data_IF_534221231077
#
_entry.id   IF_534221231077
#
_cell.length_a   1.000
_cell.length_b   1.000
_cell.length_c   1.000
_cell.angle_alpha   90.00
_cell.angle_beta   90.00
_cell.angle_gamma   90.00
#
_symmetry.space_group_name_H-M   'P 1'
#
loop_
_entity.id
_entity.type
_entity.pdbx_description
1 polymer ?
#
# COMPACT_ATOMS: atom_id res chain seq x y z
N UNK A 1 14.13 -21.38 4.88
CA UNK A 1 12.94 -19.36 5.41
C UNK A 1 11.48 -20.26 4.62
N UNK A 2 10.65 -19.08 5.23
CA UNK A 2 9.17 -19.84 4.76
C UNK A 2 9.00 -18.55 3.32
N UNK A 3 10.11 -18.35 2.84
CA UNK A 3 9.40 -17.27 1.66
C UNK A 3 10.15 -18.80 0.34
N UNK A 4 11.12 -19.59 1.17
CA UNK A 4 11.42 -20.66 0.00
C UNK A 4 10.57 -21.90 0.14
N UNK A 5 9.48 -21.96 1.13
CA UNK A 5 8.59 -23.52 1.17
C UNK A 5 7.50 -22.44 0.15
N UNK A 6 7.26 -21.34 0.29
CA UNK A 6 6.09 -20.86 -0.61
C UNK A 6 6.41 -20.61 -1.94
N UNK A 7 7.46 -19.84 -2.44
CA UNK A 7 8.05 -20.30 -4.06
C UNK A 7 7.59 -18.86 -4.80
N UNK A 8 6.63 -19.07 -5.55
CA UNK A 8 6.31 -18.68 -6.56
C UNK A 8 4.85 -17.85 -5.89
N UNK A 9 4.63 -18.70 -4.52
CA UNK A 9 3.46 -18.17 -4.09
C UNK A 9 3.27 -17.39 -3.25
N UNK A 10 4.44 -16.69 -3.10
CA UNK A 10 4.89 -15.63 -1.90
C UNK A 10 4.54 -13.99 -2.78
N UNK A 11 4.04 -13.61 -1.53
CA UNK A 11 3.59 -12.07 -1.67
C UNK A 11 4.53 -10.88 -1.48
N UNK A 12 4.41 -10.28 -0.99
CA UNK A 12 5.60 -9.05 -0.07
C UNK A 12 5.51 -9.33 1.12
N UNK A 13 6.79 -8.67 1.89
CA UNK A 13 7.22 -8.70 2.67
C UNK A 13 6.44 -7.46 3.38
N UNK A 14 6.03 -7.49 4.69
CA UNK A 14 5.49 -6.34 5.43
C UNK A 14 5.96 -5.87 6.31
N UNK A 15 6.58 -4.71 6.69
CA UNK A 15 7.45 -4.42 7.49
C UNK A 15 6.41 -3.27 8.29
N UNK A 16 5.83 -3.50 9.46
CA UNK A 16 4.79 -2.19 9.71
C UNK A 16 5.64 -1.70 10.91
N UNK A 17 5.57 -0.35 10.86
CA UNK A 17 6.59 0.48 12.09
C UNK A 17 5.62 1.23 12.68
N UNK A 18 5.66 1.10 14.47
CA UNK A 18 5.02 2.14 15.09
C UNK A 18 4.91 3.47 14.67
N UNK A 19 3.52 4.03 15.51
CA UNK A 19 3.62 5.88 15.29
C UNK A 19 4.60 6.47 16.11
N UNK A 20 5.04 5.89 17.23
CA UNK A 20 6.41 6.51 17.68
C UNK A 20 7.64 6.32 17.32
N UNK A 21 7.74 5.87 15.81
CA UNK A 21 9.13 5.81 14.96
C UNK A 21 8.81 6.71 13.85
N UNK A 22 9.59 7.75 14.55
CA UNK A 22 9.60 9.25 13.59
C UNK A 22 10.34 8.59 12.42
N UNK A 23 10.47 9.55 11.56
CA UNK A 23 11.49 9.68 10.14
C UNK A 23 12.89 10.40 10.87
N UNK A 24 14.05 10.04 10.64
CA UNK A 24 14.94 10.63 11.14
C UNK A 24 16.09 9.89 9.50
N UNK A 25 17.13 10.49 8.95
CA UNK A 25 18.35 9.81 7.46
C UNK A 25 18.38 8.46 8.25
N UNK A 26 18.86 9.06 9.29
CA UNK A 26 19.75 7.60 9.86
C UNK A 26 19.10 6.15 9.62
N UNK A 27 17.88 6.50 10.51
CA UNK A 27 16.69 5.48 10.08
C UNK A 27 15.80 4.78 9.10
N UNK A 28 16.25 5.76 7.71
CA UNK A 28 15.74 5.86 6.49
C UNK A 28 16.99 4.88 5.78
N UNK A 29 18.28 5.05 5.88
CA UNK A 29 19.47 4.26 5.80
C UNK A 29 19.53 3.47 6.11
N UNK A 30 18.86 2.80 7.66
CA UNK A 30 18.85 1.47 8.28
C UNK A 30 17.77 0.54 7.80
N UNK A 31 16.78 0.96 7.32
CA UNK A 31 15.75 0.74 6.69
C UNK A 31 15.80 0.09 5.33
N UNK A 32 16.58 0.47 4.49
CA UNK A 32 17.14 0.57 3.13
C UNK A 32 18.44 -0.44 3.56
N UNK A 33 19.29 -0.69 4.23
CA UNK A 33 20.04 -1.07 4.12
C UNK A 33 19.91 -2.61 4.90
N UNK A 34 19.02 -2.84 5.93
CA UNK A 34 18.28 -3.98 6.17
C UNK A 34 17.75 -4.97 5.41
N UNK A 35 17.34 -4.58 4.11
CA UNK A 35 15.57 -4.46 3.18
C UNK A 35 16.53 -5.99 2.65
N UNK A 36 16.27 -7.04 2.14
CA UNK A 36 16.95 -8.24 0.99
C UNK A 36 16.12 -7.27 0.01
N UNK A 37 16.89 -6.68 -1.11
CA UNK A 37 16.74 -6.51 -2.55
C UNK A 37 16.09 -7.27 -3.71
N UNK A 38 16.30 -8.78 -3.13
CA UNK A 38 16.11 -10.07 -4.48
C UNK A 38 14.33 -10.08 -3.31
N UNK A 39 13.83 -9.67 -2.86
CA UNK A 39 12.78 -9.45 -1.70
C UNK A 39 11.69 -8.66 -2.68
N UNK A 40 10.39 -8.60 -2.34
CA UNK A 40 8.76 -7.79 -2.47
C UNK A 40 8.93 -7.07 -0.79
N UNK A 41 9.71 -6.55 -0.65
CA UNK A 41 9.90 -5.27 0.77
C UNK A 41 8.59 -4.26 1.00
N UNK A 42 7.64 -4.58 1.82
CA UNK A 42 6.71 -3.30 1.90
C UNK A 42 6.88 -2.75 3.37
N UNK A 43 6.91 -1.46 3.09
CA UNK A 43 7.13 -0.89 4.58
C UNK A 43 5.93 0.18 4.79
N UNK A 44 5.24 -0.37 5.52
CA UNK A 44 4.41 0.51 6.43
C UNK A 44 4.44 1.53 7.40
N UNK A 45 4.58 2.72 7.34
CA UNK A 45 4.44 3.82 8.69
C UNK A 45 3.60 4.52 9.16
N UNK A 46 3.12 4.63 10.41
CA UNK A 46 2.01 4.88 11.52
C UNK A 46 2.10 6.37 11.70
N UNK A 47 3.53 7.14 11.45
CA UNK A 47 3.72 8.91 11.76
C UNK A 47 3.78 9.26 10.26
N UNK A 48 3.22 10.14 10.33
CA UNK A 48 3.23 11.29 9.25
C UNK A 48 4.87 11.75 8.42
N UNK A 49 5.50 11.76 9.44
CA UNK A 49 6.78 12.73 9.04
C UNK A 49 7.68 11.84 7.98
N UNK A 50 7.36 10.39 7.87
CA UNK A 50 7.73 9.24 6.76
C UNK A 50 7.21 10.23 5.10
N UNK A 51 6.25 10.60 5.47
CA UNK A 51 5.27 11.02 4.18
C UNK A 51 6.61 12.06 3.44
N UNK A 52 7.49 12.13 2.88
CA UNK A 52 8.63 13.14 2.17
C UNK A 52 8.97 12.77 1.30
N UNK A 53 9.90 13.58 0.07
CA UNK A 53 10.44 13.10 -1.05
C UNK A 53 11.64 12.36 -0.95
N UNK A 54 11.90 12.15 0.19
CA UNK A 54 13.66 11.64 0.31
C UNK A 54 13.85 10.25 0.55
N UNK A 55 12.34 10.29 1.52
CA UNK A 55 11.79 8.92 1.11
C UNK A 55 11.54 8.05 0.64
N UNK A 56 10.87 8.72 -0.19
CA UNK A 56 10.00 8.45 -1.60
C UNK A 56 11.33 7.78 -2.58
N UNK A 57 12.58 8.59 -2.70
CA UNK A 57 13.39 8.92 -3.61
C UNK A 57 14.28 7.94 -3.19
N UNK A 58 14.41 7.54 -1.92
CA UNK A 58 15.86 6.31 -1.48
C UNK A 58 14.91 5.29 -1.77
N UNK A 59 13.43 4.70 -1.38
CA UNK A 59 12.35 3.75 -2.03
C UNK A 59 12.57 3.35 -3.37
N UNK A 60 12.67 4.52 -4.30
CA UNK A 60 12.52 3.89 -5.54
C UNK A 60 13.76 3.22 -5.82
N UNK A 61 15.19 3.96 -5.57
CA UNK A 61 16.37 3.29 -6.00
C UNK A 61 16.52 2.20 -5.21
N UNK A 62 15.70 1.46 -4.32
CA UNK A 62 16.41 0.57 -3.81
C UNK A 62 15.04 -0.47 -3.77
N UNK A 63 13.64 -0.13 -4.77
CA UNK A 63 13.11 -1.03 -5.04
C UNK A 63 11.99 -1.38 -3.99
N UNK A 64 12.18 -0.59 -2.65
CA UNK A 64 11.11 -0.86 -1.91
C UNK A 64 9.57 0.07 -2.25
N UNK A 65 8.59 -0.66 -1.88
CA UNK A 65 7.42 -0.63 -2.12
C UNK A 65 6.89 0.46 -0.42
N UNK A 66 6.47 1.43 -0.63
CA UNK A 66 6.29 2.39 0.22
C UNK A 66 4.16 2.02 0.32
N UNK A 67 4.10 1.83 1.51
CA UNK A 67 2.64 1.20 1.71
C UNK A 67 1.54 2.52 2.32
N UNK A 68 0.67 2.82 1.15
CA UNK A 68 -0.08 3.52 1.09
C UNK A 68 -1.26 3.56 2.04
N UNK A 69 -1.77 4.03 3.20
CA UNK A 69 -2.85 4.11 3.96
C UNK A 69 -3.85 4.67 4.24
N UNK A 70 -4.68 4.01 4.28
CA UNK A 70 -6.15 5.02 4.75
C UNK A 70 -6.02 5.04 6.45
N UNK A 71 -5.94 5.60 7.53
CA UNK A 71 -5.60 6.08 8.65
C UNK A 71 -5.77 7.49 9.21
N UNK A 72 -6.42 7.51 10.49
CA UNK A 72 -6.30 9.12 11.03
C UNK A 72 -4.82 9.43 11.38
N UNK A 73 -4.68 10.47 11.04
CA UNK A 73 -3.95 11.92 11.23
C UNK A 73 -2.79 11.31 9.59
N UNK A 74 -3.04 10.34 8.93
CA UNK A 74 -2.28 9.85 8.16
C UNK A 74 -2.24 10.63 6.43
N UNK A 75 -1.83 11.21 5.90
CA UNK A 75 -1.99 11.75 4.13
C UNK A 75 -3.25 10.50 3.57
N UNK A 76 -4.16 10.57 3.15
CA UNK A 76 -5.14 9.41 2.53
C UNK A 76 -4.60 9.73 0.93
N UNK A 77 -2.99 9.94 0.30
CA UNK A 77 -2.59 9.79 -0.72
C UNK A 77 -2.54 7.96 -1.22
N UNK A 78 -1.77 8.10 -2.28
CA UNK A 78 -1.50 6.70 -3.41
C UNK A 78 0.11 7.21 -3.29
N UNK A 79 1.16 6.58 -2.92
CA UNK A 79 2.69 6.76 -3.14
C UNK A 79 3.25 5.40 -4.06
N UNK A 80 3.60 5.92 -5.11
CA UNK A 80 4.30 4.41 -5.87
C UNK A 80 5.84 4.56 -5.84
N UNK A 81 6.16 3.88 -5.17
CA UNK A 81 8.22 3.83 -4.88
C UNK A 81 8.20 2.84 -5.83
N UNK A 82 7.90 1.62 -6.31
CA UNK A 82 7.76 0.30 -7.27
C UNK A 82 7.21 0.11 -8.85
N UNK A 83 7.20 -0.77 -9.34
CA UNK A 83 6.65 -0.93 -10.11
C UNK A 83 4.93 -1.69 -9.42
N UNK A 84 4.96 -2.40 -8.28
CA UNK A 84 3.80 -2.22 -7.63
C UNK A 84 3.54 -1.58 -6.86
N UNK A 85 1.99 -1.21 -6.13
CA UNK A 85 1.97 -0.66 -5.03
C UNK A 85 1.07 -1.73 -4.01
N UNK A 86 0.95 -0.76 -3.07
CA UNK A 86 0.79 -1.80 -1.43
C UNK A 86 -0.36 -0.55 -0.93
N UNK A 87 -1.95 -1.15 -0.67
CA UNK A 87 -2.53 -0.04 -0.31
C UNK A 87 -2.93 -0.63 1.40
N UNK A 88 -3.27 -0.32 2.47
CA UNK A 88 -3.99 -0.42 3.77
C UNK A 88 -4.98 0.48 3.91
N UNK A 89 -6.32 0.15 3.84
CA UNK A 89 -7.59 0.54 4.16
C UNK A 89 -7.68 0.32 5.72
N UNK A 90 -7.41 0.98 6.34
CA UNK A 90 -7.87 0.86 8.20
C UNK A 90 -9.15 1.91 8.36
N UNK A 91 -9.98 2.75 7.76
CA UNK A 91 -10.32 4.10 8.34
C UNK A 91 -10.03 5.30 8.90
N UNK A 92 -10.44 6.42 7.52
CA UNK A 92 -9.68 7.78 7.84
C UNK A 92 -9.67 8.53 8.91
N UNK A 93 -11.12 8.20 9.67
CA UNK A 93 -11.39 9.27 10.83
C UNK A 93 -10.87 8.45 11.98
N UNK A 94 -11.08 6.96 11.96
CA UNK A 94 -11.11 6.02 13.03
C UNK A 94 -10.32 4.74 12.48
N UNK A 95 -9.77 3.83 13.42
CA UNK A 95 -9.16 2.85 13.28
C UNK A 95 -10.00 1.61 12.93
N UNK A 96 -10.17 0.39 11.88
CA UNK A 96 -10.79 -0.66 11.91
C UNK A 96 -12.17 -0.35 11.64
N UNK A 97 -12.84 0.93 11.87
CA UNK A 97 -14.35 0.60 12.12
C UNK A 97 -15.17 1.87 11.24
N UNK A 98 -14.70 1.96 10.00
CA UNK A 98 -15.35 2.94 8.75
C UNK A 98 -15.49 1.63 7.91
N UNK A 99 -17.17 2.11 7.40
CA UNK A 99 -17.13 1.27 6.09
C UNK A 99 -16.77 2.34 5.08
N UNK A 100 -16.46 1.99 4.15
CA UNK A 100 -16.05 3.35 2.91
C UNK A 100 -16.76 3.08 1.97
N UNK A 101 -17.43 4.30 1.67
CA UNK A 101 -18.34 4.80 1.24
C UNK A 101 -17.96 4.52 -0.64
N UNK A 102 -18.99 4.49 -1.41
CA UNK A 102 -18.97 4.32 -2.64
C UNK A 102 -18.00 5.22 -3.31
N UNK A 103 -18.18 6.47 -3.36
CA UNK A 103 -17.24 7.42 -3.70
C UNK A 103 -15.82 7.34 -3.05
N UNK A 104 -15.24 7.13 -1.89
CA UNK A 104 -14.20 6.83 -1.22
C UNK A 104 -13.29 5.57 -1.92
N UNK A 105 -13.93 4.79 -2.37
CA UNK A 105 -13.35 3.23 -3.10
C UNK A 105 -13.38 3.88 -4.37
N UNK A 106 -14.34 4.73 -5.16
CA UNK A 106 -13.65 4.99 -6.45
C UNK A 106 -12.62 6.16 -6.36
N UNK A 107 -12.45 6.81 -5.51
CA UNK A 107 -11.55 7.83 -5.68
C UNK A 107 -9.72 6.44 -5.50
N UNK A 108 -10.10 5.94 -4.30
CA UNK A 108 -8.89 4.79 -4.37
C UNK A 108 -8.76 4.03 -5.64
N UNK A 109 -9.73 3.65 -6.03
CA UNK A 109 -9.75 2.99 -7.68
C UNK A 109 -9.11 3.78 -8.84
N UNK A 110 -9.36 5.28 -8.71
CA UNK A 110 -8.72 5.73 -9.92
C UNK A 110 -7.72 6.60 -9.68
N UNK A 111 -7.00 6.49 -8.44
CA UNK A 111 -5.05 6.54 -7.83
C UNK A 111 -4.72 5.31 -8.15
N UNK A 112 -4.99 4.18 -7.85
CA UNK A 112 -4.48 2.89 -8.52
C UNK A 112 -4.26 2.58 -9.71
N UNK A 113 -5.31 3.22 -10.59
CA UNK A 113 -5.52 3.04 -12.37
C UNK A 113 -4.19 4.17 -12.74
N UNK A 114 -4.52 5.17 -12.61
CA UNK A 114 -3.22 6.71 -12.45
C UNK A 114 -2.09 6.42 -12.13
N UNK A 115 -1.76 5.45 -11.30
CA UNK A 115 -0.28 4.78 -11.01
C UNK A 115 -0.14 4.35 -11.46
N UNK A 116 -0.34 3.59 -12.77
CA UNK A 116 0.07 2.49 -14.13
C UNK A 116 1.14 1.60 -13.45
N UNK A 117 0.48 1.42 -12.21
CA UNK A 117 1.56 0.04 -11.60
C UNK A 117 1.02 -1.64 -12.01
N UNK A 118 2.22 -2.30 -12.40
CA UNK A 118 2.03 -3.29 -12.68
C UNK A 118 1.46 -4.33 -12.14
N UNK A 119 0.61 -4.00 -10.73
CA UNK A 119 -0.08 -4.86 -9.70
C UNK A 119 -0.47 -4.22 -8.51
N UNK A 120 -1.63 -4.49 -7.63
CA UNK A 120 -1.68 -3.31 -6.47
C UNK A 120 -2.07 -4.83 -5.88
N UNK A 121 -1.55 -4.27 -4.66
CA UNK A 121 -2.04 -5.16 -3.41
C UNK A 121 -3.07 -4.03 -2.65
N UNK A 122 -4.01 -4.57 -2.72
CA UNK A 122 -5.10 -3.95 -1.33
C UNK A 122 -5.59 -4.85 -0.35
N UNK A 123 -5.42 -4.30 0.84
CA UNK A 123 -5.65 -4.79 2.21
C UNK A 123 -6.83 -3.91 2.52
N UNK A 124 -8.09 -4.43 3.30
CA UNK A 124 -8.99 -3.63 4.19
C UNK A 124 -8.91 -4.19 5.70
N UNK A 125 -8.77 -3.58 6.36
CA UNK A 125 -8.54 -3.70 7.70
C UNK A 125 -9.66 -2.88 8.52
N UNK A 126 -10.41 -2.53 8.09
CA UNK A 126 -11.93 -2.35 8.69
C UNK A 126 -13.02 -3.38 8.51
N UNK A 127 -12.83 -4.37 9.82
CA UNK A 127 -12.97 -5.48 10.08
C UNK A 127 -14.59 -5.37 11.08
N UNK A 128 -14.74 -4.74 11.78
CA UNK A 128 -16.14 -3.77 12.40
C UNK A 128 -16.83 -3.94 11.37
N UNK A 129 -18.06 -4.75 11.84
CA UNK A 129 -19.91 -4.95 10.96
C UNK A 129 -19.11 -5.71 9.69
N UNK A 130 -18.07 -6.68 9.93
CA UNK A 130 -18.04 -6.94 8.31
C UNK A 130 -17.57 -6.07 7.10
N UNK A 131 -17.25 -5.01 7.39
CA UNK A 131 -17.14 -3.65 6.23
C UNK A 131 -16.11 -4.32 5.50
N UNK A 132 -15.02 -4.82 5.54
CA UNK A 132 -13.70 -5.10 4.85
C UNK A 132 -13.94 -5.83 3.71
N UNK A 133 -14.74 -7.11 4.40
CA UNK A 133 -15.12 -7.92 2.71
C UNK A 133 -15.98 -7.47 1.59
N UNK A 134 -16.94 -6.73 2.12
CA UNK A 134 -18.17 -5.81 1.46
C UNK A 134 -17.38 -5.21 0.51
N UNK A 135 -16.45 -4.04 1.24
CA UNK A 135 -15.18 -2.99 0.91
C UNK A 135 -14.14 -3.45 -0.97
N UNK A 136 -13.62 -4.76 0.03
CA UNK A 136 -13.14 -5.29 -1.11
C UNK A 136 -13.74 -5.63 -2.24
N UNK A 137 -14.89 -6.29 -2.25
CA UNK A 137 -15.66 -6.84 -3.06
C UNK A 137 -15.60 -5.48 -4.17
N UNK A 138 -16.48 -4.70 -3.08
CA UNK A 138 -16.70 -3.53 -4.41
C UNK A 138 -15.76 -2.54 -5.02
N UNK A 139 -14.44 -2.74 -4.46
CA UNK A 139 -13.44 -1.50 -4.90
C UNK A 139 -13.11 -3.01 -6.23
N UNK A 140 -12.46 -4.50 -5.63
CA UNK A 140 -12.48 -5.33 -7.25
C UNK A 140 -12.97 -5.23 -8.31
N UNK A 141 -14.58 -5.12 -7.98
CA UNK A 141 -15.66 -4.34 -9.24
C UNK A 141 -15.07 -3.44 -10.00
N UNK A 142 -14.53 -2.17 -9.60
CA UNK A 142 -14.43 -1.10 -10.02
C UNK A 142 -13.25 -1.15 -10.75
N UNK A 143 -12.36 -1.90 -9.79
CA UNK A 143 -11.02 -1.97 -10.99
C UNK A 143 -11.09 -3.29 -12.05
N UNK A 144 -11.76 -3.90 -12.13
CA UNK A 144 -12.23 -4.78 -13.15
C UNK A 144 -13.09 -4.18 -14.46
N UNK A 145 -13.50 -3.09 -13.70
CA UNK A 145 -14.77 -2.41 -15.26
C UNK A 145 -13.53 -1.72 -16.55
N UNK A 146 -12.29 -1.65 -15.73
CA UNK A 146 -11.43 -0.59 -16.85
C UNK A 146 -10.57 -2.52 -17.27
N UNK A 147 -10.80 -3.22 -18.22
CA UNK A 147 -9.63 -3.99 -18.90
C UNK A 147 -8.79 -3.42 -19.56
N UNK A 148 -7.50 -4.11 -19.61
CA UNK A 148 -6.76 -3.13 -20.54
C UNK A 148 -7.01 -2.81 -22.08
N UNK A 149 -6.84 -1.54 -22.40
CA UNK A 149 -7.32 -0.83 -23.77
C UNK A 149 -7.21 -2.48 -24.73
N UNK A 150 -8.50 -3.07 -25.16
CA UNK A 150 -8.42 -3.90 -25.97
C UNK A 150 -7.58 -3.26 -27.37
N UNK A 151 -6.55 -4.02 -28.09
CA UNK A 151 -6.00 -3.73 -28.90
C UNK A 151 -6.48 -4.26 -30.21
N UNK A 152 -6.90 -2.76 -30.78
CA UNK A 152 -7.73 -2.39 -32.15
C UNK A 152 -6.33 -2.94 -32.76
N UNK A 153 -6.86 -4.39 -33.75
CA UNK A 153 -6.71 -4.93 -34.58
C UNK A 153 -6.39 -4.03 -35.84
#
# INVERSE_FOLDING_TARGET
>A
MIADILGDRMGCFLFQLPPSYRYTRGRLNNIVGQLDPARRNVVEFRHVSWWNEEVYGAFREAGIIFCSCSGPRLPNVLIRTADEVYVRLHGPKRWYRHDYPKEELTVWADRIKASRAKRAWVYFNNDNDAYAPKNASALRRMLRSFGPPTSAA
#
